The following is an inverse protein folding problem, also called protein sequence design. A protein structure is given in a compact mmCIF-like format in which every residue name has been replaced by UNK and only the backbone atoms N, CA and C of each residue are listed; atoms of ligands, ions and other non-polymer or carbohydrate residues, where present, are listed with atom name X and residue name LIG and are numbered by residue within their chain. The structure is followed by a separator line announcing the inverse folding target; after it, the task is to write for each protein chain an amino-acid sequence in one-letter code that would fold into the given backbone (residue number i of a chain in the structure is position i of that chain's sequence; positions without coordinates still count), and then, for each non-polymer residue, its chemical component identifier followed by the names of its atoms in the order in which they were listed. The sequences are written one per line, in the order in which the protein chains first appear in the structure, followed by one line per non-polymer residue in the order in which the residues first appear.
data_IF_700167500420
#
_entry.id   IF_700167500420
#
_cell.length_a   1.000
_cell.length_b   1.000
_cell.length_c   1.000
_cell.angle_alpha   90.00
_cell.angle_beta   90.00
_cell.angle_gamma   90.00
#
_symmetry.space_group_name_H-M   'P 1'
#
loop_
_entity.id
_entity.type
_entity.pdbx_description
1 polymer ?
#
# COMPACT_ATOMS: atom_id res chain seq x y z
N UNK A 1 26.17 -40.47 8.92
CA UNK A 1 27.76 -40.16 8.78
C UNK A 1 28.50 -40.89 7.50
N UNK A 2 27.10 -41.62 6.97
CA UNK A 2 28.20 -42.24 5.54
C UNK A 2 28.22 -41.83 4.62
N UNK A 3 27.17 -41.06 4.20
CA UNK A 3 27.29 -40.00 2.99
C UNK A 3 28.99 -39.39 3.18
N UNK A 4 29.38 -39.23 3.24
CA UNK A 4 30.84 -38.27 3.73
C UNK A 4 32.44 -39.30 2.70
N UNK A 5 31.93 -40.48 3.00
CA UNK A 5 33.00 -41.42 3.44
C UNK A 5 32.76 -41.70 1.07
N UNK A 6 32.15 -41.95 0.49
CA UNK A 6 31.68 -42.36 -1.07
C UNK A 6 32.21 -40.99 -1.70
N UNK A 7 31.80 -39.78 -0.77
CA UNK A 7 32.49 -38.62 -2.03
C UNK A 7 33.90 -38.23 -2.01
N UNK A 8 34.80 -38.45 -0.89
CA UNK A 8 36.05 -38.72 -0.80
C UNK A 8 36.83 -39.85 -1.37
N UNK A 9 35.86 -40.75 -2.31
CA UNK A 9 36.49 -41.70 -2.90
C UNK A 9 36.99 -41.64 -4.09
N UNK A 10 35.31 -41.11 -4.65
CA UNK A 10 35.70 -40.50 -6.01
C UNK A 10 36.39 -39.58 -6.08
N UNK A 11 36.59 -38.66 -5.72
CA UNK A 11 37.33 -37.34 -5.75
C UNK A 11 38.98 -37.88 -5.89
N UNK A 12 39.35 -38.80 -4.80
CA UNK A 12 40.31 -39.54 -5.00
C UNK A 12 40.72 -39.90 -6.27
N UNK A 13 39.54 -40.74 -6.48
CA UNK A 13 39.93 -42.12 -7.97
C UNK A 13 40.15 -41.22 -9.14
N UNK A 14 39.04 -40.14 -9.10
CA UNK A 14 38.85 -38.70 -10.28
C UNK A 14 40.52 -38.29 -10.62
N UNK A 15 40.90 -37.89 -9.21
CA UNK A 15 42.26 -36.97 -9.42
C UNK A 15 43.13 -37.81 -9.53
N UNK A 16 43.47 -38.96 -9.28
CA UNK A 16 45.16 -40.09 -9.51
C UNK A 16 44.39 -40.74 -11.10
N UNK A 17 43.36 -41.04 -11.72
CA UNK A 17 43.30 -41.05 -13.05
C UNK A 17 43.13 -39.60 -13.56
N UNK A 18 43.41 -38.41 -13.40
CA UNK A 18 43.67 -37.88 -13.96
C UNK A 18 45.02 -37.52 -14.37
N UNK A 19 46.25 -38.15 -13.56
CA UNK A 19 47.53 -37.88 -13.35
C UNK A 19 48.40 -39.22 -14.04
N UNK A 20 47.26 -39.90 -15.15
CA UNK A 20 48.28 -41.21 -15.48
C UNK A 20 47.60 -41.24 -17.32
N UNK A 21 47.09 -40.38 -17.37
CA UNK A 21 46.77 -40.24 -18.93
C UNK A 21 46.49 -38.89 -19.24
N UNK A 22 47.71 -38.08 -19.96
CA UNK A 22 47.74 -36.78 -20.56
C UNK A 22 46.75 -36.77 -21.89
N UNK A 23 45.08 -36.94 -21.05
CA UNK A 23 44.48 -36.39 -22.46
C UNK A 23 43.59 -35.74 -21.89
N UNK A 24 43.44 -34.42 -22.32
CA UNK A 24 42.21 -33.59 -21.95
C UNK A 24 41.10 -34.01 -22.23
N UNK A 25 41.02 -34.70 -21.35
CA UNK A 25 38.97 -35.23 -21.20
C UNK A 25 37.61 -34.51 -20.91
N UNK A 26 38.50 -32.79 -20.83
CA UNK A 26 37.63 -31.86 -20.50
C UNK A 26 36.53 -31.14 -21.63
N UNK A 27 37.28 -31.28 -22.69
CA UNK A 27 36.33 -30.60 -23.84
C UNK A 27 35.44 -31.49 -24.70
N UNK A 28 35.71 -32.59 -25.06
CA UNK A 28 34.89 -33.82 -25.66
C UNK A 28 33.65 -34.14 -24.85
N UNK A 29 33.60 -33.86 -23.15
CA UNK A 29 32.13 -34.58 -22.02
C UNK A 29 31.38 -33.59 -21.55
N UNK A 30 32.36 -32.21 -22.33
CA UNK A 30 30.81 -30.94 -22.37
C UNK A 30 30.22 -31.25 -23.63
N UNK A 31 30.43 -31.44 -24.49
CA UNK A 31 29.42 -31.55 -25.44
C UNK A 31 28.45 -32.34 -25.64
N UNK A 32 29.02 -33.74 -25.46
CA UNK A 32 27.68 -34.89 -24.90
C UNK A 32 27.11 -34.62 -23.89
N UNK A 33 27.20 -33.88 -22.90
CA UNK A 33 26.61 -33.48 -21.63
C UNK A 33 25.46 -32.36 -22.02
N UNK A 34 25.77 -31.68 -23.04
CA UNK A 34 24.70 -30.50 -23.18
C UNK A 34 23.42 -30.68 -24.05
N UNK A 35 23.71 -31.83 -25.22
CA UNK A 35 22.28 -32.45 -26.24
C UNK A 35 21.75 -33.46 -25.13
N UNK A 36 22.01 -33.97 -23.63
CA UNK A 36 20.61 -34.82 -23.03
C UNK A 36 19.88 -33.76 -22.28
N UNK A 37 20.49 -32.72 -22.10
CA UNK A 37 19.80 -31.44 -21.33
C UNK A 37 18.46 -30.42 -22.14
N UNK A 38 18.69 -31.21 -23.44
CA UNK A 38 17.56 -29.72 -24.44
C UNK A 38 16.96 -30.54 -24.70
N UNK A 39 16.09 -32.14 -24.55
CA UNK A 39 15.41 -33.00 -24.99
C UNK A 39 14.44 -33.09 -23.94
N UNK A 40 14.57 -32.71 -22.78
CA UNK A 40 13.52 -33.00 -21.48
C UNK A 40 12.94 -31.35 -21.40
N UNK A 41 13.22 -30.43 -21.81
CA UNK A 41 12.57 -29.22 -21.72
C UNK A 41 11.14 -28.59 -22.15
N UNK A 42 11.01 -29.43 -23.30
CA UNK A 42 10.06 -28.74 -24.19
C UNK A 42 8.90 -29.23 -24.10
N UNK A 43 8.12 -30.14 -22.97
CA UNK A 43 7.25 -31.07 -22.79
C UNK A 43 6.29 -30.52 -21.26
N UNK A 44 7.36 -29.90 -20.10
CA UNK A 44 6.65 -29.62 -19.35
C UNK A 44 6.32 -27.93 -19.07
N UNK A 45 5.18 -27.59 -19.76
CA UNK A 45 4.16 -26.22 -19.28
C UNK A 45 3.74 -27.12 -17.77
N UNK A 46 3.90 -25.63 -16.94
CA UNK A 46 2.94 -25.89 -15.97
C UNK A 46 4.47 -26.37 -14.69
N UNK A 47 4.81 -25.57 -14.11
CA UNK A 47 4.25 -24.36 -12.77
C UNK A 47 5.42 -23.38 -12.85
N UNK A 48 5.23 -22.05 -12.92
CA UNK A 48 5.76 -20.98 -12.78
C UNK A 48 6.22 -21.55 -11.28
N UNK A 49 7.45 -21.64 -10.66
CA UNK A 49 8.38 -21.90 -9.69
C UNK A 49 7.88 -20.60 -8.59
N UNK A 50 7.29 -20.75 -7.71
CA UNK A 50 6.91 -20.21 -6.53
C UNK A 50 7.78 -19.10 -6.28
N UNK A 51 8.76 -19.41 -6.57
CA UNK A 51 10.31 -18.55 -6.38
C UNK A 51 10.60 -17.63 -7.45
N UNK A 52 10.24 -17.74 -8.49
CA UNK A 52 10.29 -16.97 -9.78
C UNK A 52 9.28 -16.09 -9.98
N UNK A 53 7.92 -16.25 -9.75
CA UNK A 53 6.80 -15.32 -9.31
C UNK A 53 7.09 -14.52 -8.18
N UNK A 54 7.51 -14.90 -6.89
CA UNK A 54 8.25 -13.85 -6.13
C UNK A 54 8.77 -12.94 -6.44
N UNK A 55 9.62 -13.41 -7.38
CA UNK A 55 10.66 -12.68 -7.73
C UNK A 55 9.92 -11.38 -8.84
N UNK A 56 9.35 -11.38 -9.43
CA UNK A 56 8.41 -10.44 -9.86
C UNK A 56 7.50 -9.46 -9.07
N UNK A 57 7.54 -9.53 -8.32
CA UNK A 57 6.73 -8.65 -6.92
C UNK A 57 7.45 -8.18 -6.06
N UNK A 58 8.67 -8.04 -6.27
CA UNK A 58 9.72 -7.38 -5.61
C UNK A 58 10.25 -5.84 -6.30
N UNK A 59 9.71 -5.82 -7.03
CA UNK A 59 9.57 -4.51 -7.85
C UNK A 59 8.70 -3.80 -7.14
N UNK A 60 9.02 -2.60 -7.00
CA UNK A 60 8.08 -1.48 -6.01
C UNK A 60 7.28 -1.01 -6.85
N UNK A 61 5.80 -1.38 -7.22
CA UNK A 61 4.79 -0.48 -7.78
C UNK A 61 4.61 0.77 -7.70
N UNK A 62 4.84 1.69 -8.88
CA UNK A 62 4.91 3.25 -9.06
C UNK A 62 3.53 3.44 -8.98
N UNK A 63 2.87 4.84 -8.53
CA UNK A 63 1.43 4.53 -8.33
C UNK A 63 1.48 6.87 -8.66
N UNK A 64 0.65 6.95 -9.19
CA UNK A 64 0.13 8.20 -9.40
C UNK A 64 -0.53 9.12 -7.97
N UNK A 65 0.31 10.07 -7.57
CA UNK A 65 -0.56 10.71 -6.33
C UNK A 65 -2.40 10.78 -6.42
N UNK A 66 -2.35 11.55 -7.80
CA UNK A 66 -3.71 12.00 -8.24
C UNK A 66 -4.16 11.11 -9.18
N UNK A 67 -4.25 10.00 -9.56
CA UNK A 67 -4.69 8.94 -10.29
C UNK A 67 -4.18 7.54 -10.26
N UNK A 68 -4.74 7.22 -8.89
CA UNK A 68 -4.42 6.18 -8.05
C UNK A 68 -4.93 4.65 -8.85
N UNK A 69 -5.18 5.15 -9.81
CA UNK A 69 -5.57 4.52 -10.80
C UNK A 69 -4.15 3.70 -11.87
N UNK A 70 -3.33 4.64 -12.05
CA UNK A 70 -2.18 4.59 -12.91
C UNK A 70 -1.31 3.60 -12.21
N UNK A 71 -0.73 2.63 -12.42
CA UNK A 71 -0.11 1.51 -11.45
C UNK A 71 0.73 1.12 -12.57
N UNK A 72 2.61 1.33 -12.20
CA UNK A 72 3.28 0.75 -13.20
C UNK A 72 4.47 0.26 -12.51
N UNK A 73 5.01 -0.56 -13.15
CA UNK A 73 6.29 -0.81 -12.48
C UNK A 73 7.67 -0.16 -12.51
N UNK A 74 7.69 0.62 -13.43
CA UNK A 74 8.73 1.38 -13.17
C UNK A 74 8.52 3.18 -13.18
N UNK A 75 9.84 3.35 -12.63
CA UNK A 75 9.46 4.94 -12.39
C UNK A 75 9.62 5.96 -13.98
N UNK A 76 8.40 7.05 -13.79
CA UNK A 76 8.38 7.49 -14.88
C UNK A 76 7.03 8.91 -14.67
N UNK A 77 6.73 9.38 -15.42
CA UNK A 77 5.79 10.59 -15.40
C UNK A 77 4.31 9.76 -15.91
N UNK A 78 2.87 9.98 -15.38
CA UNK A 78 1.66 10.41 -15.28
C UNK A 78 1.46 10.34 -16.31
N UNK A 79 0.64 9.91 -17.66
CA UNK A 79 0.20 10.32 -18.75
C UNK A 79 -1.26 11.61 -18.93
N UNK A 80 -1.88 11.22 -17.39
CA UNK A 80 -3.04 12.16 -17.59
C UNK A 80 -2.31 13.96 -16.63
N UNK A 81 -1.93 13.47 -15.78
CA UNK A 81 -1.48 14.90 -15.01
C UNK A 81 0.05 15.58 -15.37
N UNK A 82 0.99 14.68 -15.91
CA UNK A 82 2.26 14.83 -16.27
C UNK A 82 3.15 14.34 -14.86
N UNK A 83 2.94 14.67 -13.75
CA UNK A 83 3.77 14.44 -12.26
C UNK A 83 4.17 12.79 -12.64
N UNK A 84 5.53 13.09 -11.60
CA UNK A 84 5.89 11.82 -11.34
C UNK A 84 5.11 10.16 -10.56
N UNK A 85 5.40 9.57 -10.55
CA UNK A 85 5.03 8.26 -10.34
C UNK A 85 5.55 8.17 -9.28
N UNK A 86 5.10 7.61 -8.08
CA UNK A 86 5.84 7.59 -6.62
C UNK A 86 5.73 6.39 -6.06
N UNK A 87 6.52 5.37 -5.78
CA UNK A 87 6.81 3.86 -5.10
C UNK A 87 5.54 4.20 -4.22
N UNK A 88 4.96 2.84 -4.49
CA UNK A 88 3.30 2.59 -3.42
C UNK A 88 3.82 2.13 -2.25
N UNK A 89 4.97 1.72 -1.56
CA UNK A 89 5.48 1.48 -0.47
C UNK A 89 5.39 3.08 0.22
N UNK A 90 6.12 3.73 0.27
CA UNK A 90 5.83 5.30 0.33
C UNK A 90 4.40 6.06 0.44
N UNK A 91 3.59 5.72 -0.18
CA UNK A 91 2.23 6.04 0.07
C UNK A 91 0.89 5.26 1.57
N UNK A 92 1.93 3.72 1.24
CA UNK A 92 1.04 3.26 2.40
C UNK A 92 1.50 3.49 3.83
N UNK A 93 3.01 4.31 3.99
CA UNK A 93 2.75 4.70 5.57
C UNK A 93 2.44 5.92 5.33
N UNK A 94 1.39 6.68 5.15
CA UNK A 94 0.96 7.72 5.57
C UNK A 94 -0.95 7.73 6.31
N UNK A 95 -0.87 6.28 6.73
CA UNK A 95 -1.66 6.53 7.47
C UNK A 95 -1.26 6.68 8.98
N UNK A 96 -1.67 7.90 9.72
CA UNK A 96 -1.35 8.06 11.07
C UNK A 96 -2.31 7.17 12.15
N UNK A 97 -1.81 6.03 11.64
CA UNK A 97 -2.44 4.98 12.72
C UNK A 97 -0.84 4.85 13.65
N UNK A 98 -0.30 5.71 14.29
CA UNK A 98 0.73 6.50 14.81
C UNK A 98 0.17 6.27 16.74
N UNK A 99 0.05 4.35 17.10
CA UNK A 99 -0.58 4.68 18.57
C UNK A 99 -0.49 5.28 19.41
N UNK A 100 -1.01 6.59 19.64
CA UNK A 100 -1.08 6.95 21.14
C UNK A 100 -2.43 6.11 21.24
N UNK A 101 -2.40 5.51 23.02
CA UNK A 101 -3.15 5.17 23.62
C UNK A 101 -4.65 6.15 23.66
N UNK A 102 -5.47 6.14 22.50
CA UNK A 102 -6.31 7.12 22.62
C UNK A 102 -7.64 6.14 23.12
N UNK A 103 -8.13 6.10 23.95
CA UNK A 103 -9.42 5.36 24.57
C UNK A 103 -10.91 5.72 24.08
N UNK A 104 -11.05 4.55 23.38
CA UNK A 104 -12.44 5.01 22.47
C UNK A 104 -13.88 5.28 23.63
N UNK A 105 -14.21 6.25 23.62
CA UNK A 105 -15.35 6.76 24.39
C UNK A 105 -16.66 6.13 23.77
N UNK A 106 -16.85 5.69 22.47
CA UNK A 106 -18.51 5.40 22.09
C UNK A 106 -18.01 5.19 20.84
N UNK A 107 -19.18 4.66 19.91
CA UNK A 107 -19.16 4.14 18.69
C UNK A 107 -20.00 5.00 18.12
N UNK A 108 -20.25 5.32 16.93
CA UNK A 108 -21.34 6.50 16.10
C UNK A 108 -21.50 5.92 14.48
N UNK A 109 -23.09 6.25 14.39
CA UNK A 109 -23.04 5.60 12.78
C UNK A 109 -22.66 7.02 11.78
N UNK A 110 -22.33 6.83 10.62
CA UNK A 110 -21.51 7.42 9.59
C UNK A 110 -22.45 8.82 9.53
N UNK A 111 -23.66 8.10 9.22
CA UNK A 111 -25.08 8.83 8.96
C UNK A 111 -26.11 9.41 9.66
N UNK A 112 -25.82 8.87 10.95
CA UNK A 112 -26.26 9.41 11.84
C UNK A 112 -25.91 9.57 13.18
N UNK A 113 -25.51 10.56 13.81
CA UNK A 113 -24.87 11.11 14.71
C UNK A 113 -25.30 10.83 16.01
N UNK A 114 -26.65 10.93 16.52
CA UNK A 114 -27.54 10.30 17.21
C UNK A 114 -27.35 8.82 17.62
N UNK A 115 -27.78 8.09 16.63
CA UNK A 115 -26.90 6.39 16.87
C UNK A 115 -25.94 5.98 18.11
N UNK A 116 -25.82 6.28 18.83
CA UNK A 116 -24.34 5.86 19.75
C UNK A 116 -24.77 4.43 20.38
N UNK A 117 -22.80 3.58 20.66
CA UNK A 117 -23.02 2.49 21.12
C UNK A 117 -21.50 2.50 21.73
N UNK A 118 -21.46 1.28 22.68
CA UNK A 118 -20.26 0.76 23.74
C UNK A 118 -19.24 0.44 22.92
N UNK A 119 -20.04 -0.77 21.90
CA UNK A 119 -19.18 -1.80 21.73
C UNK A 119 -18.82 -2.04 20.15
N UNK A 120 -17.86 -2.31 19.52
CA UNK A 120 -17.97 -2.24 17.85
C UNK A 120 -19.00 -3.29 17.33
N UNK A 121 -18.80 -3.22 15.77
CA UNK A 121 -20.22 -3.82 14.86
C UNK A 121 -20.55 -2.62 14.06
N UNK A 122 -21.97 -3.25 13.43
CA UNK A 122 -23.46 -2.71 12.71
C UNK A 122 -24.23 -1.74 12.95
N UNK A 123 -24.31 -0.72 12.37
CA UNK A 123 -25.66 0.32 12.35
C UNK A 123 -26.84 -0.42 11.91
N UNK A 124 -27.94 -0.17 11.88
CA UNK A 124 -29.18 -0.57 11.64
C UNK A 124 -29.10 -0.70 10.26
N UNK A 125 -29.01 0.50 9.73
CA UNK A 125 -28.59 0.79 7.92
C UNK A 125 -27.25 -0.15 7.79
N UNK A 126 -26.83 -1.26 8.05
CA UNK A 126 -25.81 -2.46 8.17
C UNK A 126 -24.38 -1.57 7.61
N UNK A 127 -24.25 -0.29 7.68
CA UNK A 127 -22.42 0.14 7.77
C UNK A 127 -21.82 0.08 9.13
N UNK A 128 -20.64 -0.05 9.27
CA UNK A 128 -19.65 -0.19 10.58
C UNK A 128 -19.72 1.00 11.03
N UNK A 129 -19.77 1.11 12.00
CA UNK A 129 -19.79 1.99 12.82
C UNK A 129 -18.34 2.54 13.33
N UNK A 130 -18.37 4.07 13.79
CA UNK A 130 -16.71 4.83 13.94
C UNK A 130 -16.80 4.58 15.32
N UNK A 131 -15.32 4.50 15.90
CA UNK A 131 -15.14 4.69 17.02
C UNK A 131 -14.69 6.66 17.33
N UNK A 132 -15.24 7.06 18.28
CA UNK A 132 -15.28 8.38 18.97
C UNK A 132 -14.25 7.96 20.10
N UNK A 133 -12.93 9.04 19.82
CA UNK A 133 -11.92 9.26 21.10
C UNK A 133 -12.71 10.14 21.84
N UNK A 134 -11.56 10.00 23.31
CA UNK A 134 -11.56 10.67 24.37
C UNK A 134 -10.84 12.30 24.03
N UNK A 135 -10.56 13.04 23.45
CA UNK A 135 -9.60 13.89 23.21
C UNK A 135 -8.97 14.82 24.20
N UNK A 136 -8.05 14.38 24.80
CA UNK A 136 -7.33 14.72 25.56
C UNK A 136 -6.73 16.40 25.66
N UNK A 137 -7.62 17.48 25.29
CA UNK A 137 -6.88 18.83 25.71
C UNK A 137 -7.76 19.52 24.71
N UNK A 138 -8.84 19.42 25.16
CA UNK A 138 -10.47 20.55 24.81
C UNK A 138 -10.76 21.46 26.25
N UNK A 139 -10.49 22.34 26.40
CA UNK A 139 -11.14 23.18 27.06
C UNK A 139 -12.49 23.29 27.10
N UNK A 140 -13.29 22.60 28.20
CA UNK A 140 -14.97 22.00 27.29
C UNK A 140 -15.74 23.65 26.56
N UNK A 141 -16.04 23.55 25.78
CA UNK A 141 -16.22 24.70 24.88
C UNK A 141 -16.31 25.57 24.15
N UNK A 142 -14.34 25.12 23.86
CA UNK A 142 -13.85 26.22 22.45
C UNK A 142 -13.45 24.69 21.31
N UNK A 143 -14.26 24.65 20.19
CA UNK A 143 -13.61 23.65 19.03
C UNK A 143 -12.72 24.61 18.29
N UNK A 144 -11.62 24.19 18.18
CA UNK A 144 -10.39 24.61 17.81
C UNK A 144 -10.38 24.36 16.17
N UNK A 145 -10.02 24.54 15.34
CA UNK A 145 -10.01 24.52 13.95
C UNK A 145 -9.10 24.87 13.01
N UNK A 146 -8.36 24.37 11.87
CA UNK A 146 -7.03 25.00 11.69
C UNK A 146 -7.14 26.01 10.73
N UNK A 147 -6.27 26.91 10.67
CA UNK A 147 -6.43 27.98 9.98
C UNK A 147 -6.69 27.79 8.54
N UNK A 148 -5.82 26.98 8.05
CA UNK A 148 -5.81 26.11 6.07
C UNK A 148 -7.62 25.85 6.12
N UNK A 149 -8.17 25.09 7.17
CA UNK A 149 -9.54 24.70 6.91
C UNK A 149 -10.27 26.27 6.78
N UNK A 150 -10.28 27.04 7.82
CA UNK A 150 -10.98 28.10 7.59
C UNK A 150 -10.74 28.69 6.69
N UNK A 151 -9.69 29.14 6.43
CA UNK A 151 -9.49 29.99 5.13
C UNK A 151 -9.90 29.56 3.56
N UNK A 152 -9.79 27.69 3.24
CA UNK A 152 -10.61 26.72 2.28
C UNK A 152 -11.95 26.92 2.44
N UNK A 153 -12.55 26.70 3.44
CA UNK A 153 -13.81 27.12 3.60
C UNK A 153 -14.74 28.42 3.46
N UNK A 154 -13.40 29.37 3.33
CA UNK A 154 -14.04 31.14 3.49
C UNK A 154 -15.15 31.63 4.42
N UNK A 155 -14.23 31.54 5.51
CA UNK A 155 -15.41 32.01 6.76
C UNK A 155 -14.99 33.35 6.82
N UNK A 156 -16.41 33.85 6.95
CA UNK A 156 -16.65 35.47 7.31
C UNK A 156 -17.22 35.08 8.17
N UNK A 157 -16.64 36.23 9.00
CA UNK A 157 -16.90 36.74 10.53
C UNK A 157 -17.04 38.45 10.56
N UNK A 158 -18.02 38.63 11.37
CA UNK A 158 -18.62 40.39 11.28
C UNK A 158 -18.83 40.16 12.99
N UNK A 159 -18.53 41.82 13.48
CA UNK A 159 -18.60 42.12 14.64
C UNK A 159 -20.19 42.14 15.33
N UNK A 160 -20.53 41.61 16.51
CA UNK A 160 -22.05 41.60 16.91
C UNK A 160 -22.50 42.79 17.17
N UNK A 161 -23.34 43.84 16.20
CA UNK A 161 -23.96 44.99 17.00
C UNK A 161 -25.61 44.64 17.37
N UNK A 162 -26.16 45.21 18.60
CA UNK A 162 -27.40 45.87 18.82
C UNK A 162 -28.01 46.71 18.09
N UNK A 163 -29.48 46.82 17.28
CA UNK A 163 -29.68 47.88 16.69
C UNK A 163 -31.06 47.29 16.65
N UNK A 164 -32.18 48.35 15.83
CA UNK A 164 -33.49 48.03 15.30
C UNK A 164 -33.32 47.30 13.81
N UNK A 165 -33.38 46.42 13.65
CA UNK A 165 -34.26 45.78 12.77
C UNK A 165 -35.19 46.26 11.79
N UNK A 166 -35.04 46.99 10.98
CA UNK A 166 -36.01 47.53 9.65
C UNK A 166 -36.54 46.82 8.97
N UNK A 167 -37.73 46.20 8.00
CA UNK A 167 -37.76 45.18 6.90
C UNK A 167 -38.70 46.43 6.17
N UNK A 168 -37.71 46.29 4.43
CA UNK A 168 -38.40 47.30 3.80
C UNK A 168 -39.71 46.58 3.20
N UNK A 169 -41.09 47.06 2.91
CA UNK A 169 -41.86 46.72 2.35
C UNK A 169 -41.47 47.69 1.03
N UNK A 170 -42.20 47.13 -0.25
CA UNK A 170 -42.02 47.59 -1.22
C UNK A 170 -43.15 47.01 -2.08
N UNK A 171 -44.55 47.92 -2.17
CA UNK A 171 -45.81 46.93 -2.92
C UNK A 171 -46.00 48.50 -4.10
N UNK A 172 -46.50 47.21 -4.90
CA UNK A 172 -47.23 48.02 -6.19
C UNK A 172 -49.07 48.04 -5.93
N UNK A 173 -49.25 49.14 -6.24
CA UNK A 173 -51.21 49.64 -6.25
C UNK A 173 -51.70 49.91 -7.70
N UNK A 174 -52.80 49.82 -7.69
CA UNK A 174 -53.48 50.27 -9.29
C UNK A 174 -54.02 50.91 -8.63
N UNK A 175 -54.56 52.01 -9.49
CA UNK A 175 -55.29 53.67 -9.66
C UNK A 175 -56.45 53.13 -10.22
#
# INVERSE_FOLDING_TARGET
MWKWSLYFIVIVIISVLSLTAGINYKSDLLSYYHELFNTQQSTVKVVDTALQHAEKHLDPTYVCPMHGQIIRDEKGYCPICGMDLVPQEEQQSINPASQTEKKILYWVAPMDAAYRRDKPGQSPMGMDLVAVYAEQNQTAGVVSINSAVQQNIGVKTAKVQRGDLWRKVSTVGYV
#
